data_IF_259396455074
#
_entry.id   IF_259396455074
#
_cell.length_a   1.000
_cell.length_b   1.000
_cell.length_c   1.000
_cell.angle_alpha   90.00
_cell.angle_beta   90.00
_cell.angle_gamma   90.00
#
_symmetry.space_group_name_H-M   'P 1'
#
loop_
_entity.id
_entity.type
_entity.pdbx_description
1 polymer ?
#
# COMPACT_ATOMS: atom_id res chain seq x y z
N UNK A 1 -19.47 -5.45 30.50
CA UNK A 1 -17.99 -5.82 30.17
C UNK A 1 -17.50 -6.60 29.49
N UNK A 2 -18.05 -7.86 28.82
CA UNK A 2 -18.19 -8.48 27.79
C UNK A 2 -17.53 -7.55 26.69
N UNK A 3 -18.43 -6.68 26.31
CA UNK A 3 -18.09 -5.91 25.07
C UNK A 3 -17.01 -5.30 25.28
N UNK A 4 -16.20 -4.33 25.99
CA UNK A 4 -14.63 -4.12 26.67
C UNK A 4 -13.77 -5.11 26.36
N UNK A 5 -13.53 -6.45 26.71
CA UNK A 5 -13.08 -7.23 26.46
C UNK A 5 -12.52 -7.41 25.10
N UNK A 6 -13.64 -8.10 23.98
CA UNK A 6 -13.59 -8.31 22.97
C UNK A 6 -13.17 -7.15 22.39
N UNK A 7 -13.29 -5.43 22.38
CA UNK A 7 -13.00 -4.65 21.68
C UNK A 7 -11.33 -4.60 21.84
N UNK A 8 -10.65 -4.90 23.12
CA UNK A 8 -9.68 -4.84 23.04
C UNK A 8 -8.17 -5.69 23.03
N UNK A 9 -8.78 -7.17 22.49
CA UNK A 9 -8.82 -8.28 21.87
C UNK A 9 -8.60 -7.93 20.68
N UNK A 10 -9.78 -7.77 20.11
CA UNK A 10 -9.80 -7.29 18.60
C UNK A 10 -8.69 -5.68 18.14
N UNK A 11 -8.70 -4.92 18.77
CA UNK A 11 -7.10 -4.13 18.71
C UNK A 11 -6.10 -4.60 18.81
N UNK A 12 -6.02 -5.44 19.96
CA UNK A 12 -4.53 -6.17 19.73
C UNK A 12 -4.29 -6.90 18.74
N UNK A 13 -4.92 -7.52 18.06
CA UNK A 13 -4.75 -8.27 16.90
C UNK A 13 -5.08 -7.53 15.37
N UNK A 14 -5.22 -6.35 15.47
CA UNK A 14 -5.15 -5.36 14.62
C UNK A 14 -3.71 -5.06 14.37
N UNK A 15 -3.45 -4.29 15.69
CA UNK A 15 -2.20 -3.63 16.06
C UNK A 15 -0.82 -4.71 15.44
N UNK A 16 -1.01 -5.99 16.36
CA UNK A 16 -0.16 -7.13 15.98
C UNK A 16 0.27 -7.54 14.25
N UNK A 17 -0.78 -7.13 13.66
CA UNK A 17 -1.15 -8.10 12.22
C UNK A 17 -0.58 -6.43 11.21
N UNK A 18 -0.94 -5.04 12.10
CA UNK A 18 -0.38 -4.11 11.46
C UNK A 18 1.13 -3.87 11.51
N UNK A 19 1.74 -4.23 13.00
CA UNK A 19 2.85 -4.08 13.20
C UNK A 19 3.84 -5.31 11.90
N UNK A 20 3.19 -6.59 11.80
CA UNK A 20 3.79 -7.38 11.24
C UNK A 20 3.78 -7.01 9.35
N UNK A 21 3.19 -5.77 9.18
CA UNK A 21 2.35 -5.59 7.57
C UNK A 21 4.13 -4.28 7.76
N UNK A 22 4.06 -3.92 8.81
CA UNK A 22 4.79 -2.69 8.20
C UNK A 22 6.08 -3.46 8.24
N UNK A 23 6.88 -4.34 8.81
CA UNK A 23 8.38 -5.15 9.19
C UNK A 23 8.33 -5.91 7.62
N UNK A 24 7.57 -5.82 7.01
CA UNK A 24 7.72 -6.87 5.67
C UNK A 24 7.42 -5.68 4.70
N UNK A 25 7.55 -4.36 4.57
CA UNK A 25 7.16 -3.74 3.19
C UNK A 25 8.55 -3.38 2.89
N UNK A 26 8.42 -4.30 1.34
CA UNK A 26 9.48 -3.85 0.78
C UNK A 26 10.56 -2.55 0.22
N UNK A 27 9.72 -1.20 0.41
CA UNK A 27 10.64 -0.18 0.74
C UNK A 27 9.72 0.82 1.78
N UNK A 28 10.25 1.66 1.99
CA UNK A 28 10.14 2.87 2.94
C UNK A 28 8.31 3.11 2.81
N UNK A 29 7.54 3.48 4.03
CA UNK A 29 6.54 4.04 3.95
C UNK A 29 6.11 4.98 3.21
N UNK A 30 7.71 6.54 3.01
CA UNK A 30 7.06 7.43 2.31
C UNK A 30 7.36 6.81 1.02
N UNK A 31 7.83 5.93 0.53
CA UNK A 31 8.25 5.89 -0.92
C UNK A 31 6.71 5.66 -1.55
N UNK A 32 5.88 5.08 -0.45
CA UNK A 32 4.25 4.45 -0.61
C UNK A 32 3.48 5.80 -1.39
N UNK A 33 3.72 6.10 -0.11
CA UNK A 33 2.72 7.27 -0.02
C UNK A 33 2.92 8.59 -1.19
N UNK A 34 3.91 8.48 -1.49
CA UNK A 34 4.72 8.60 -3.19
C UNK A 34 3.92 8.32 -3.81
N UNK A 35 4.53 6.59 -4.37
CA UNK A 35 3.63 6.15 -5.23
C UNK A 35 1.89 6.17 -5.58
N UNK A 36 1.73 6.13 -4.42
CA UNK A 36 -0.15 6.32 -4.94
C UNK A 36 -0.41 7.56 -5.22
N UNK A 37 0.58 8.48 -4.30
CA UNK A 37 -0.25 10.23 -4.88
C UNK A 37 0.40 10.51 -6.44
N UNK A 38 1.61 10.35 -7.00
CA UNK A 38 1.87 9.83 -8.54
C UNK A 38 1.39 8.92 -9.16
N UNK A 39 0.83 7.93 -8.44
CA UNK A 39 -0.20 7.13 -9.86
C UNK A 39 -1.54 7.18 -9.69
N UNK A 40 -2.32 7.84 -8.89
CA UNK A 40 -3.52 8.82 -8.76
C UNK A 40 -3.61 9.60 -9.89
N UNK A 41 -2.70 10.17 -9.73
CA UNK A 41 -2.26 11.67 -10.93
C UNK A 41 -2.73 10.80 -12.02
N UNK A 42 -0.90 10.20 -12.23
CA UNK A 42 -1.27 9.35 -13.58
C UNK A 42 -2.42 8.39 -14.14
N UNK A 43 -3.21 7.79 -13.57
CA UNK A 43 -4.26 7.09 -13.54
C UNK A 43 -5.65 7.81 -13.98
N UNK A 44 -5.67 9.10 -13.52
CA UNK A 44 -6.75 10.55 -13.83
C UNK A 44 -6.56 10.83 -14.84
N UNK A 45 -5.47 10.78 -15.61
CA UNK A 45 -4.85 11.42 -16.98
C UNK A 45 -4.81 10.49 -18.07
N UNK A 46 -4.40 9.51 -17.37
CA UNK A 46 -4.13 7.97 -18.76
C UNK A 46 -4.70 7.12 -18.81
N UNK A 47 -5.43 6.54 -17.44
CA UNK A 47 -6.31 5.66 -17.14
C UNK A 47 -5.25 4.35 -17.30
N UNK A 48 -6.27 3.25 -16.97
CA UNK A 48 -5.26 1.65 -16.56
C UNK A 48 -5.33 0.91 -17.84
N UNK A 49 -3.93 0.39 -18.09
CA UNK A 49 -4.08 -0.15 -18.90
C UNK A 49 -3.78 -1.95 -19.12
N UNK A 50 -4.84 -2.29 -17.24
CA UNK A 50 -4.97 -3.51 -16.69
C UNK A 50 -2.93 -4.15 -16.84
N UNK A 51 -1.99 -3.28 -16.52
CA UNK A 51 -0.86 -4.24 -16.41
C UNK A 51 -0.22 -3.30 -14.84
N UNK A 52 0.83 -3.22 -14.63
CA UNK A 52 1.39 -2.52 -13.46
C UNK A 52 2.66 -1.03 -14.31
N UNK A 53 2.56 -0.86 -15.45
CA UNK A 53 4.11 0.15 -15.93
C UNK A 53 3.60 1.08 -15.48
N UNK A 54 2.64 1.82 -15.31
CA UNK A 54 2.65 3.07 -14.36
C UNK A 54 3.36 3.21 -13.12
N UNK A 55 2.93 2.04 -12.41
CA UNK A 55 3.75 1.41 -11.40
C UNK A 55 4.80 1.44 -11.60
N UNK A 56 5.19 0.61 -12.27
CA UNK A 56 7.26 0.67 -12.66
C UNK A 56 7.53 1.71 -13.01
N UNK A 57 6.97 2.69 -13.31
CA UNK A 57 7.77 3.79 -14.37
C UNK A 57 7.96 4.97 -12.75
N UNK A 58 6.90 4.67 -12.06
CA UNK A 58 7.18 5.77 -10.64
C UNK A 58 8.14 5.30 -10.07
N UNK A 59 7.49 3.63 -9.67
CA UNK A 59 9.25 3.37 -8.91
C UNK A 59 10.63 3.41 -9.03
N UNK A 60 10.99 3.34 -10.42
CA UNK A 60 12.25 3.74 -10.84
C UNK A 60 12.72 5.50 -11.02
N UNK A 61 11.44 6.29 -10.78
CA UNK A 61 11.99 7.63 -11.13
C UNK A 61 12.40 7.61 -9.67
N UNK A 62 11.47 7.28 -8.24
CA UNK A 62 11.23 7.67 -7.05
C UNK A 62 12.88 6.77 -6.59
N UNK A 63 13.45 6.47 -7.39
CA UNK A 63 15.06 5.44 -7.30
C UNK A 63 15.24 4.52 -6.47
N UNK A 64 13.97 3.74 -6.46
CA UNK A 64 13.88 2.43 -5.60
C UNK A 64 14.90 1.73 -6.57
N UNK A 65 15.74 0.59 -5.35
CA UNK A 65 16.46 0.01 -6.04
C UNK A 65 16.50 -1.33 -6.61
N UNK A 66 15.41 -1.91 -5.95
CA UNK A 66 14.75 -3.17 -6.32
C UNK A 66 13.18 -3.15 -6.51
N UNK A 67 12.98 -2.36 -8.05
CA UNK A 67 11.72 -2.51 -8.32
C UNK A 67 10.88 -3.66 -8.20
N UNK A 68 11.38 -5.03 -8.95
CA UNK A 68 10.77 -5.99 -9.13
C UNK A 68 10.27 -6.51 -7.72
N UNK A 69 11.21 -6.23 -6.59
CA UNK A 69 10.85 -7.07 -5.45
C UNK A 69 9.46 -6.51 -5.22
N UNK A 70 9.11 -4.99 -5.42
CA UNK A 70 8.05 -3.77 -4.85
C UNK A 70 6.76 -4.34 -5.98
N UNK A 71 7.39 -4.69 -6.98
CA UNK A 71 5.91 -5.40 -7.91
C UNK A 71 5.61 -6.57 -7.73
N UNK A 72 6.53 -7.28 -7.25
CA UNK A 72 6.24 -9.09 -7.08
C UNK A 72 5.35 -8.52 -5.58
N UNK A 73 5.79 -7.73 -4.42
CA UNK A 73 4.98 -7.62 -3.21
C UNK A 73 3.31 -6.80 -3.47
N UNK A 74 3.39 -6.30 -4.48
CA UNK A 74 2.03 -5.74 -4.84
C UNK A 74 1.20 -6.40 -4.92
N UNK A 75 1.29 -7.42 -5.92
CA UNK A 75 0.92 -8.83 -6.55
C UNK A 75 0.31 -9.38 -5.65
N UNK A 76 0.76 -9.81 -4.73
CA UNK A 76 0.88 -10.58 -3.29
C UNK A 76 -0.32 -9.60 -2.58
N UNK A 77 -0.70 -8.35 -2.86
CA UNK A 77 -0.84 -7.98 -1.68
C UNK A 77 -2.91 -7.36 -2.65
N UNK A 78 -2.50 -7.81 -3.37
CA UNK A 78 -3.89 -8.04 -4.97
C UNK A 78 -3.72 -6.59 -5.73
N UNK A 79 -2.68 -6.01 -6.41
CA UNK A 79 -2.00 -5.32 -6.76
C UNK A 79 -1.33 -6.01 -8.32
N UNK A 80 -2.79 -6.39 -8.89
CA UNK A 80 -2.43 -7.12 -10.62
C UNK A 80 -1.91 -6.04 -11.57
N UNK A 81 -2.39 -4.92 -11.02
CA UNK A 81 -2.13 -4.11 -12.33
C UNK A 81 -2.44 -2.02 -11.65
N UNK A 82 -2.27 -1.21 -12.01
CA UNK A 82 -2.17 0.29 -11.69
C UNK A 82 -3.69 0.57 -10.78
N UNK A 83 -4.77 0.04 -11.44
CA UNK A 83 -5.77 0.35 -11.09
C UNK A 83 -6.18 -0.43 -9.65
N UNK A 84 -5.64 -2.04 -9.56
CA UNK A 84 -5.72 -2.52 -8.48
C UNK A 84 -5.17 -2.14 -7.04
N UNK A 85 -3.94 -1.47 -7.83
CA UNK A 85 -2.65 -1.22 -6.60
C UNK A 85 -3.75 -0.08 -6.00
N UNK A 86 -4.61 0.82 -6.46
CA UNK A 86 -4.82 1.86 -6.02
C UNK A 86 -6.15 1.48 -5.24
N UNK A 87 -6.86 0.52 -6.01
CA UNK A 87 -8.28 0.00 -5.29
C UNK A 87 -7.98 -1.17 -4.09
N UNK A 88 -6.73 -2.13 -4.26
CA UNK A 88 -6.58 -2.94 -3.03
C UNK A 88 -5.52 -2.53 -1.77
N UNK A 89 -4.46 -1.91 -2.60
CA UNK A 89 -3.22 -1.95 -1.88
C UNK A 89 -2.99 -0.77 -0.70
N UNK A 90 -3.18 0.65 -1.64
CA UNK A 90 -3.71 1.53 -0.72
C UNK A 90 -4.77 1.98 0.55
N UNK A 91 -5.57 0.90 0.27
CA UNK A 91 -6.34 1.01 1.47
C UNK A 91 -5.62 0.36 2.91
N UNK A 92 -4.51 -0.74 2.84
CA UNK A 92 -3.91 -0.81 3.74
C UNK A 92 -3.19 -0.31 3.90
N UNK A 93 -2.95 0.95 3.51
CA UNK A 93 -1.96 2.05 4.61
C UNK A 93 -2.94 3.16 4.93
N UNK A 94 -4.24 3.22 5.40
CA UNK A 94 -5.00 3.87 5.95
C UNK A 94 -4.34 4.70 7.36
N UNK A 95 -3.78 3.61 8.34
CA UNK A 95 -3.52 3.51 8.79
C UNK A 95 -2.79 5.32 9.17
N UNK A 96 -1.90 5.12 8.40
CA UNK A 96 -1.06 6.37 7.97
C UNK A 96 -1.81 7.79 8.31
N UNK A 97 -3.07 7.53 7.83
CA UNK A 97 -3.96 9.19 7.57
C UNK A 97 -4.84 9.33 9.53
N UNK A 98 -4.84 8.00 9.42
CA UNK A 98 -5.45 8.11 11.18
C UNK A 98 -4.40 8.96 11.90
N UNK A 99 -3.25 8.49 11.73
CA UNK A 99 -2.34 9.62 12.67
C UNK A 99 -2.19 10.87 12.69
N UNK A 100 -2.40 10.80 11.13
CA UNK A 100 -2.72 12.51 11.34
C UNK A 100 -3.62 13.77 11.50
N UNK A 101 -4.81 12.48 11.88
CA UNK A 101 -5.80 13.03 12.97
C UNK A 101 -5.25 13.01 13.96
#
# INVERSE_FOLDING_TARGET
MEKSKRKEILKAIKEKELAEFRQNLPMSEDKFIQLFELLEAELHERGCDHDLKLTEQILVNLGVKDVLSVLAWLKEQGGYCDCEVMANVEQKFEYLEEKLI
#
